data_IF_949819392947
#
_entry.id   IF_949819392947
#
_cell.length_a   1.000
_cell.length_b   1.000
_cell.length_c   1.000
_cell.angle_alpha   90.00
_cell.angle_beta   90.00
_cell.angle_gamma   90.00
#
_symmetry.space_group_name_H-M   'P 1'
#
loop_
_entity.id
_entity.type
_entity.pdbx_description
1 polymer ?
#
# COMPACT_ATOMS: atom_id res chain seq x y z
N UNK A 1 -4.83 15.90 9.57
CA UNK A 1 -5.03 14.72 9.38
C UNK A 1 -3.66 14.31 10.01
N UNK A 2 -3.83 12.58 10.52
CA UNK A 2 -2.76 12.08 11.66
C UNK A 2 -2.32 11.00 10.90
N UNK A 3 -1.04 10.46 11.13
CA UNK A 3 -0.41 9.12 11.02
C UNK A 3 -1.20 7.95 11.40
N UNK A 4 -1.76 7.02 10.52
CA UNK A 4 -2.14 6.02 10.91
C UNK A 4 -1.75 4.53 10.96
N UNK A 5 -2.14 3.59 11.65
CA UNK A 5 -1.69 2.35 11.68
C UNK A 5 -2.40 1.72 11.35
N UNK A 6 -2.03 0.80 10.24
CA UNK A 6 -2.64 -0.13 9.68
C UNK A 6 -1.92 -1.67 9.46
N UNK A 7 -2.91 -2.48 9.30
CA UNK A 7 -2.29 -4.13 9.31
C UNK A 7 -2.59 -4.40 8.06
N UNK A 8 -1.31 -5.22 7.31
CA UNK A 8 -1.40 -6.00 6.10
C UNK A 8 -2.33 -6.77 5.96
N UNK A 9 -3.00 -6.95 5.26
CA UNK A 9 -3.57 -8.25 4.96
C UNK A 9 -3.07 -9.51 4.23
N UNK A 10 -2.07 -9.03 3.89
CA UNK A 10 -1.25 -9.99 3.29
C UNK A 10 -0.33 -10.87 3.89
N UNK A 11 0.34 -10.15 4.70
CA UNK A 11 1.35 -10.31 5.97
C UNK A 11 1.40 -10.47 7.64
N UNK A 12 -0.21 -9.63 8.10
CA UNK A 12 -0.68 -9.67 9.48
C UNK A 12 0.16 -8.08 10.29
N UNK A 13 1.52 -7.44 9.22
CA UNK A 13 2.21 -6.57 9.77
C UNK A 13 1.58 -5.60 10.12
N UNK A 14 1.74 -4.25 11.00
CA UNK A 14 1.09 -3.06 11.11
C UNK A 14 2.02 -2.25 10.15
N UNK A 15 1.57 -1.13 9.50
CA UNK A 15 2.39 -0.29 8.89
C UNK A 15 1.57 1.15 8.81
N UNK A 16 2.50 2.17 8.62
CA UNK A 16 2.43 3.74 8.83
C UNK A 16 1.47 4.26 7.50
N UNK A 17 0.07 4.35 7.41
CA UNK A 17 -0.65 5.00 6.63
C UNK A 17 -0.20 6.91 6.77
N UNK A 18 0.95 7.56 6.39
CA UNK A 18 1.27 8.54 6.84
C UNK A 18 0.50 9.51 6.02
N UNK A 19 0.35 10.87 6.94
CA UNK A 19 -0.66 12.26 6.53
C UNK A 19 -0.56 12.03 4.80
N UNK A 20 1.02 12.48 4.47
CA UNK A 20 1.12 12.97 3.08
C UNK A 20 0.53 11.39 1.96
N UNK A 21 0.90 10.05 2.20
CA UNK A 21 0.25 8.92 1.29
C UNK A 21 -1.24 9.20 1.33
N UNK A 22 -2.38 10.11 3.07
CA UNK A 22 -3.43 9.71 2.73
C UNK A 22 -3.89 10.85 1.97
N UNK A 23 -2.88 12.14 1.95
CA UNK A 23 -3.32 13.32 0.78
C UNK A 23 -3.33 13.07 -0.79
N UNK A 24 -1.89 11.95 -1.07
CA UNK A 24 -1.77 11.73 -2.42
C UNK A 24 -2.88 10.71 -2.58
N UNK A 25 -3.38 10.20 -1.65
CA UNK A 25 -4.85 9.14 -2.13
C UNK A 25 -6.07 10.14 -2.09
N UNK A 26 -6.18 11.05 -1.75
CA UNK A 26 -7.39 12.06 -1.80
C UNK A 26 -7.21 12.79 -3.19
N UNK A 27 -5.95 12.74 -3.69
CA UNK A 27 -5.84 13.91 -4.50
C UNK A 27 -5.87 12.75 -6.03
N UNK A 28 -5.85 11.52 -6.10
CA UNK A 28 -5.83 10.73 -7.01
C UNK A 28 -7.37 10.03 -6.64
N UNK A 29 -7.96 10.36 -6.29
CA UNK A 29 -9.59 10.00 -6.11
C UNK A 29 -9.55 8.64 -5.42
N UNK A 30 -8.58 8.17 -4.38
CA UNK A 30 -8.85 7.21 -4.02
C UNK A 30 -9.76 7.38 -2.66
N UNK A 31 -11.17 6.94 -2.16
CA UNK A 31 -11.85 6.75 -1.10
C UNK A 31 -11.48 5.79 0.35
N UNK A 32 -10.78 4.50 -0.94
CA UNK A 32 -10.13 3.43 0.38
C UNK A 32 -9.05 3.25 0.87
N UNK A 33 -8.67 3.23 2.19
CA UNK A 33 -7.30 3.05 2.78
C UNK A 33 -6.37 1.77 2.04
N UNK A 34 -5.41 2.04 1.97
CA UNK A 34 -4.39 0.85 1.59
C UNK A 34 -4.98 -0.43 2.61
N UNK A 35 -4.76 -1.62 1.94
CA UNK A 35 -5.04 -3.15 2.48
C UNK A 35 -3.68 -3.46 3.01
N UNK A 36 -2.50 -3.05 2.47
CA UNK A 36 -0.97 -4.03 1.73
C UNK A 36 -0.01 -2.91 2.23
N UNK A 37 0.69 -3.37 3.16
CA UNK A 37 1.84 -2.56 3.50
C UNK A 37 2.82 -2.36 2.30
N UNK A 38 3.67 -1.74 2.04
CA UNK A 38 4.35 -1.10 1.02
C UNK A 38 5.49 -2.34 0.53
N UNK A 39 5.95 -3.10 1.53
CA UNK A 39 6.69 -4.31 0.89
C UNK A 39 5.43 -5.68 0.40
N UNK A 40 4.79 -5.60 0.84
CA UNK A 40 3.74 -6.27 -0.03
C UNK A 40 3.29 -6.11 -1.36
N UNK A 41 3.48 -5.05 -1.34
CA UNK A 41 2.72 -4.06 -2.81
C UNK A 41 3.76 -4.34 -3.72
N UNK A 42 4.90 -4.08 -3.11
CA UNK A 42 6.74 -4.00 -4.55
C UNK A 42 6.53 -5.45 -4.43
N UNK A 43 6.34 -6.62 -3.51
CA UNK A 43 6.65 -7.65 -3.89
C UNK A 43 5.77 -8.12 -5.17
N UNK A 44 4.69 -7.74 -4.95
CA UNK A 44 3.04 -8.23 -5.73
C UNK A 44 3.73 -7.82 -7.31
N UNK A 45 4.30 -6.02 -7.28
CA UNK A 45 4.59 -5.54 -8.90
C UNK A 45 5.72 -6.42 -9.25
N UNK A 46 6.85 -6.67 -8.17
CA UNK A 46 8.20 -7.25 -8.83
C UNK A 46 7.70 -8.50 -9.28
N UNK A 47 6.17 -9.70 -8.64
CA UNK A 47 6.11 -10.73 -9.10
C UNK A 47 5.44 -10.96 -10.77
N UNK A 48 4.83 -9.72 -10.53
CA UNK A 48 4.07 -9.65 -12.24
C UNK A 48 5.07 -9.21 -13.37
N UNK A 49 5.89 -8.32 -13.15
CA UNK A 49 7.14 -8.05 -13.55
C UNK A 49 8.03 -9.39 -14.56
N UNK A 50 8.13 -9.95 -13.35
CA UNK A 50 8.74 -11.40 -13.52
C UNK A 50 7.82 -11.96 -14.84
N UNK A 51 6.52 -12.26 -14.34
CA UNK A 51 5.66 -13.45 -15.46
C UNK A 51 5.99 -12.61 -17.02
N UNK A 52 5.95 -11.41 -17.05
CA UNK A 52 5.36 -10.24 -18.12
C UNK A 52 6.93 -10.58 -19.25
N UNK A 53 7.68 -11.35 -18.19
CA UNK A 53 9.18 -11.21 -19.28
C UNK A 53 9.79 -13.06 -19.97
N UNK A 54 8.28 -14.09 -19.25
CA UNK A 54 8.60 -14.95 -20.01
C UNK A 54 8.11 -15.21 -21.15
#
# INVERSE_FOLDING_TARGET
MEDKILVCVDCGKEFVFTVGEQEFYKEKGFENEPKRCPACRKARKERRQQQNRG
#
